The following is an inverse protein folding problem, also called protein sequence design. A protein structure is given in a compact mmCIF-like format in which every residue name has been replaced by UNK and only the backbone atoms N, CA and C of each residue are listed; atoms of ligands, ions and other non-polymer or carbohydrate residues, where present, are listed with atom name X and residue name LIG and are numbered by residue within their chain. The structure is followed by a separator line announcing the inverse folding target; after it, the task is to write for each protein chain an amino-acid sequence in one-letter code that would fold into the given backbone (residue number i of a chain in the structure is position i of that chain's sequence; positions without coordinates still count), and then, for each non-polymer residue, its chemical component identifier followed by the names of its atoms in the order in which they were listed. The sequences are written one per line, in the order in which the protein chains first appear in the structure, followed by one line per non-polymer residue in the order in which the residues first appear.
data_IF_968752445364
#
_entry.id   IF_968752445364
#
_cell.length_a   1.000
_cell.length_b   1.000
_cell.length_c   1.000
_cell.angle_alpha   90.00
_cell.angle_beta   90.00
_cell.angle_gamma   90.00
#
_symmetry.space_group_name_H-M   'P 1'
#
loop_
_entity.id
_entity.type
_entity.pdbx_description
1 polymer ?
#
# COMPACT_ATOMS: atom_id res chain seq x y z
N UNK A 1 -41.07 -8.57 -17.80
CA UNK A 1 -40.76 -7.27 -17.52
C UNK A 1 -40.49 -7.31 -15.92
N UNK A 2 -39.12 -7.34 -15.70
CA UNK A 2 -38.52 -7.07 -14.44
C UNK A 2 -39.33 -6.17 -13.59
N UNK A 3 -39.40 -6.16 -12.64
CA UNK A 3 -40.30 -5.18 -11.58
C UNK A 3 -38.91 -4.45 -10.69
N UNK A 4 -38.51 -3.02 -11.77
CA UNK A 4 -37.69 -2.44 -11.03
C UNK A 4 -38.15 -1.90 -9.94
N UNK A 5 -37.36 -2.54 -8.78
CA UNK A 5 -37.58 -1.99 -7.71
C UNK A 5 -36.55 -0.82 -7.05
N UNK A 6 -37.23 -0.18 -6.25
CA UNK A 6 -36.62 1.52 -6.04
C UNK A 6 -35.54 1.18 -5.72
N UNK A 7 -35.10 0.44 -4.57
CA UNK A 7 -33.57 -0.30 -4.03
C UNK A 7 -32.60 -0.43 -5.25
N UNK A 8 -32.67 -1.39 -6.25
CA UNK A 8 -32.52 -1.28 -7.46
C UNK A 8 -31.39 -0.17 -8.04
N UNK A 9 -32.43 0.50 -8.66
CA UNK A 9 -31.83 1.80 -9.08
C UNK A 9 -31.22 2.48 -8.30
N UNK A 10 -31.40 2.87 -6.86
CA UNK A 10 -30.71 3.28 -6.37
C UNK A 10 -29.24 2.65 -6.12
N UNK A 11 -29.15 1.72 -5.89
CA UNK A 11 -28.18 0.74 -5.87
C UNK A 11 -26.98 1.15 -6.99
N UNK A 12 -27.71 1.27 -8.11
CA UNK A 12 -27.31 1.53 -9.36
C UNK A 12 -26.80 2.64 -9.76
N UNK A 13 -27.30 3.53 -9.38
CA UNK A 13 -27.22 5.66 -9.52
C UNK A 13 -25.90 5.07 -8.38
N UNK A 14 -25.87 4.38 -7.08
CA UNK A 14 -25.18 4.78 -6.35
C UNK A 14 -23.37 4.47 -6.54
N UNK A 15 -23.59 3.38 -7.23
CA UNK A 15 -22.44 2.52 -8.15
C UNK A 15 -22.23 3.66 -9.41
N UNK A 16 -22.64 4.29 -9.82
CA UNK A 16 -22.40 5.33 -10.66
C UNK A 16 -22.09 6.45 -10.49
N UNK A 17 -22.32 6.77 -9.57
CA UNK A 17 -21.60 7.82 -8.61
C UNK A 17 -20.39 7.53 -7.96
N UNK A 18 -20.41 6.49 -7.35
CA UNK A 18 -19.13 6.07 -6.77
C UNK A 18 -17.81 5.96 -8.09
N UNK A 19 -18.09 5.86 -9.03
CA UNK A 19 -17.11 5.91 -10.11
C UNK A 19 -16.33 6.66 -10.24
N UNK A 20 -16.80 8.30 -9.77
CA UNK A 20 -15.62 9.59 -9.47
C UNK A 20 -15.98 10.19 -10.63
N UNK A 21 -16.78 10.23 -11.82
CA UNK A 21 -16.82 10.71 -12.89
C UNK A 21 -18.06 12.03 -12.95
N UNK A 22 -19.00 11.81 -12.16
CA UNK A 22 -20.17 12.19 -12.06
C UNK A 22 -19.85 13.29 -10.87
N UNK A 23 -20.25 14.75 -10.90
CA UNK A 23 -20.85 15.70 -9.97
C UNK A 23 -22.54 15.34 -9.35
N UNK A 24 -22.78 14.86 -9.79
CA UNK A 24 -24.39 14.09 -8.92
C UNK A 24 -24.93 13.36 -10.24
N UNK A 25 -25.62 12.22 -10.07
CA UNK A 25 -26.07 10.99 -10.65
C UNK A 25 -27.57 11.24 -10.11
N UNK A 26 -28.69 11.89 -11.11
CA UNK A 26 -29.86 11.97 -10.35
C UNK A 26 -30.87 10.79 -11.25
N UNK A 27 -32.34 10.32 -11.02
CA UNK A 27 -32.64 9.63 -11.94
C UNK A 27 -34.19 10.47 -11.69
N UNK A 28 -35.05 10.18 -13.16
CA UNK A 28 -36.72 10.41 -12.88
C UNK A 28 -37.20 9.44 -13.45
N UNK A 29 -37.71 9.11 -12.63
CA UNK A 29 -39.36 8.07 -13.24
C UNK A 29 -40.42 8.55 -14.07
N UNK A 30 -40.78 8.35 -15.70
CA UNK A 30 -41.57 8.77 -16.40
C UNK A 30 -42.38 8.47 -16.74
N UNK A 31 -44.08 8.60 -16.66
CA UNK A 31 -44.79 7.52 -17.34
C UNK A 31 -45.45 7.92 -18.65
N UNK A 32 -45.22 7.56 -19.23
CA UNK A 32 -45.50 7.79 -21.07
C UNK A 32 -46.48 6.48 -21.94
N UNK A 33 -47.67 6.55 -21.50
CA UNK A 33 -48.49 6.02 -21.88
C UNK A 33 -48.75 4.53 -21.05
N UNK A 34 -48.60 3.18 -21.44
CA UNK A 34 -48.64 2.22 -20.46
C UNK A 34 -47.13 2.10 -20.27
N UNK A 35 -45.84 2.72 -20.26
CA UNK A 35 -44.53 2.55 -20.02
C UNK A 35 -43.45 3.44 -19.40
N UNK A 36 -43.55 2.95 -18.14
CA UNK A 36 -42.24 3.59 -17.07
C UNK A 36 -41.05 3.57 -17.57
N UNK A 37 -40.53 4.77 -18.11
CA UNK A 37 -39.29 5.60 -18.73
C UNK A 37 -38.41 5.58 -17.17
N UNK A 38 -37.12 5.14 -17.12
CA UNK A 38 -36.00 5.57 -16.01
C UNK A 38 -35.56 6.41 -16.85
N UNK A 39 -35.43 7.72 -16.74
CA UNK A 39 -34.63 8.60 -17.25
C UNK A 39 -33.14 8.82 -16.14
N UNK A 40 -32.16 8.56 -16.35
CA UNK A 40 -30.75 8.91 -15.40
C UNK A 40 -30.58 10.41 -16.15
N UNK A 41 -30.04 10.98 -15.10
CA UNK A 41 -29.48 12.34 -15.03
C UNK A 41 -28.61 13.05 -14.42
N UNK A 42 -27.10 12.17 -14.94
CA UNK A 42 -25.94 12.37 -14.85
C UNK A 42 -25.42 13.72 -15.45
N UNK A 43 -24.79 14.57 -14.37
CA UNK A 43 -24.20 15.90 -14.08
C UNK A 43 -22.47 15.41 -14.31
N UNK A 44 -21.67 16.11 -15.19
CA UNK A 44 -20.10 15.29 -15.07
C UNK A 44 -19.63 16.44 -14.37
N UNK A 45 -18.54 16.04 -14.05
CA UNK A 45 -17.65 17.26 -13.07
C UNK A 45 -17.10 17.90 -14.18
N UNK A 46 -17.09 19.01 -13.64
CA UNK A 46 -16.20 20.41 -14.46
C UNK A 46 -14.76 20.08 -14.50
N UNK A 47 -14.48 19.36 -14.15
CA UNK A 47 -12.58 19.04 -13.98
C UNK A 47 -12.29 17.69 -14.11
N UNK A 48 -13.41 16.67 -14.72
CA UNK A 48 -12.89 15.19 -14.96
C UNK A 48 -13.38 15.41 -16.66
N UNK A 49 -13.05 14.13 -17.20
CA UNK A 49 -12.40 12.87 -16.55
C UNK A 49 -10.58 12.55 -16.20
N UNK A 50 -10.11 13.72 -16.54
CA UNK A 50 -8.79 13.49 -16.28
C UNK A 50 -7.85 14.61 -14.85
N UNK A 51 -7.13 13.49 -14.46
CA UNK A 51 -7.00 14.20 -12.69
C UNK A 51 -5.60 13.97 -13.08
N UNK A 52 -5.20 15.23 -11.85
CA UNK A 52 -3.38 15.40 -11.78
C UNK A 52 -3.73 15.20 -10.18
N UNK A 53 -2.98 14.43 -9.92
CA UNK A 53 -2.82 14.33 -8.16
C UNK A 53 -1.07 14.71 -7.68
N UNK A 54 -1.10 15.04 -6.50
CA UNK A 54 0.47 15.31 -6.21
C UNK A 54 0.36 14.65 -4.67
N UNK A 55 1.43 14.30 -4.39
CA UNK A 55 1.72 13.70 -3.20
C UNK A 55 2.90 13.85 -2.48
N UNK A 56 2.97 14.82 -1.23
CA UNK A 56 4.47 14.86 -0.80
C UNK A 56 5.00 13.69 0.16
N UNK A 57 5.72 13.47 0.54
CA UNK A 57 6.57 12.61 1.20
C UNK A 57 7.40 12.86 2.50
N UNK A 58 7.29 13.11 3.40
CA UNK A 58 8.43 13.88 4.28
C UNK A 58 8.43 12.76 5.29
N UNK A 59 9.62 12.34 5.45
CA UNK A 59 9.82 10.98 6.81
C UNK A 59 11.51 11.55 6.95
N UNK A 60 11.41 11.13 8.71
CA UNK A 60 12.42 11.45 9.33
C UNK A 60 12.64 10.57 10.60
N UNK A 61 13.57 9.88 10.43
CA UNK A 61 14.05 8.73 11.10
C UNK A 61 15.24 9.02 11.96
N UNK A 62 15.38 8.94 13.16
CA UNK A 62 17.18 9.27 14.13
C UNK A 62 17.51 8.14 13.62
N UNK A 63 17.76 7.28 13.45
CA UNK A 63 18.43 6.13 12.57
C UNK A 63 19.29 6.30 11.30
N UNK A 64 17.94 6.38 10.48
CA UNK A 64 18.26 6.64 8.71
C UNK A 64 18.50 7.85 8.45
N UNK A 65 18.17 8.78 9.13
CA UNK A 65 17.97 10.08 8.57
C UNK A 65 16.90 10.96 7.89
N UNK A 66 16.63 11.68 7.13
CA UNK A 66 15.62 12.53 6.50
C UNK A 66 15.11 11.90 5.06
N UNK A 67 14.20 11.40 4.97
CA UNK A 67 14.12 11.54 3.12
C UNK A 67 12.61 12.53 2.72
N UNK A 68 12.73 12.57 1.56
CA UNK A 68 12.13 13.47 1.20
C UNK A 68 11.43 12.89 -0.40
N UNK A 69 10.27 12.96 -0.24
CA UNK A 69 9.57 12.40 -2.15
C UNK A 69 8.27 13.30 -2.53
N UNK A 70 8.50 13.83 -3.61
CA UNK A 70 7.63 14.81 -4.65
C UNK A 70 7.09 13.55 -5.34
N UNK A 71 5.70 13.22 -5.43
CA UNK A 71 4.56 12.23 -6.68
C UNK A 71 3.72 12.93 -7.33
N UNK A 72 4.25 12.66 -8.57
CA UNK A 72 2.50 13.78 -9.60
C UNK A 72 2.26 11.85 -10.28
N UNK A 73 1.17 12.11 -10.01
CA UNK A 73 -0.02 11.00 -10.89
C UNK A 73 -0.96 11.84 -12.25
N UNK A 74 -0.92 11.37 -13.32
CA UNK A 74 -1.73 11.81 -14.00
C UNK A 74 -2.67 11.06 -14.76
N UNK A 75 -3.79 10.78 -14.30
CA UNK A 75 -5.19 9.52 -14.57
C UNK A 75 -5.76 10.12 -15.50
N UNK A 76 -5.74 9.89 -16.72
CA UNK A 76 -6.47 9.86 -17.60
C UNK A 76 -7.57 8.95 -17.91
N UNK A 77 -9.16 9.09 -17.27
CA UNK A 77 -10.57 7.96 -17.23
C UNK A 77 -10.93 8.11 -18.74
N UNK A 78 -11.89 6.71 -18.84
CA UNK A 78 -13.42 6.98 -19.86
C UNK A 78 -12.60 7.43 -21.60
N UNK A 79 -11.27 6.27 -21.47
CA UNK A 79 -10.61 6.57 -23.01
C UNK A 79 -11.80 5.62 -24.20
N UNK A 80 -12.49 4.95 -23.54
CA UNK A 80 -13.50 4.25 -24.33
C UNK A 80 -14.65 3.88 -23.83
N UNK A 81 -15.83 3.63 -24.25
CA UNK A 81 -16.74 2.80 -23.40
C UNK A 81 -17.46 1.65 -23.13
N UNK A 82 -15.96 1.64 -22.25
CA UNK A 82 -16.21 0.45 -21.27
C UNK A 82 -15.60 1.18 -20.15
N UNK A 83 -14.75 2.01 -20.04
CA UNK A 83 -14.08 2.93 -19.04
C UNK A 83 -12.61 2.66 -18.99
N UNK A 84 -11.75 2.18 -20.48
CA UNK A 84 -10.80 2.14 -20.22
C UNK A 84 -9.48 3.09 -19.88
N UNK A 85 -8.30 3.22 -18.92
CA UNK A 85 -8.40 4.50 -17.86
C UNK A 85 -6.09 4.43 -18.28
N UNK A 86 -5.70 4.98 -18.30
CA UNK A 86 -4.42 5.12 -18.41
C UNK A 86 -3.78 5.58 -17.19
N UNK A 87 -2.90 5.53 -16.17
CA UNK A 87 -1.88 6.26 -15.07
C UNK A 87 -1.08 6.09 -15.72
N UNK A 88 -0.49 7.75 -15.90
CA UNK A 88 1.35 7.40 -15.58
C UNK A 88 1.91 8.61 -14.38
N UNK A 89 2.33 8.27 -13.73
CA UNK A 89 3.36 8.43 -12.17
C UNK A 89 4.89 8.81 -12.55
N UNK A 90 5.18 9.48 -11.76
CA UNK A 90 6.58 10.51 -11.47
C UNK A 90 6.53 10.62 -10.16
N UNK A 91 7.94 9.87 -10.07
CA UNK A 91 8.18 10.60 -8.67
C UNK A 91 9.83 10.89 -8.51
N UNK A 92 10.03 12.04 -7.82
CA UNK A 92 11.35 12.57 -7.49
C UNK A 92 11.97 12.86 -5.90
N UNK A 93 12.95 12.73 -5.71
CA UNK A 93 13.71 12.83 -4.37
C UNK A 93 14.22 11.66 -3.71
N UNK A 94 14.11 11.13 -2.32
CA UNK A 94 15.34 9.98 -2.18
C UNK A 94 14.32 8.99 -2.98
N UNK A 95 13.01 8.68 -3.29
CA UNK A 95 12.84 7.88 -4.34
C UNK A 95 12.15 8.00 -5.85
N UNK A 96 13.47 7.74 -6.97
CA UNK A 96 12.96 8.60 -8.02
C UNK A 96 12.17 6.66 -8.82
N UNK A 97 11.31 7.67 -9.17
CA UNK A 97 10.41 7.03 -10.52
C UNK A 97 9.62 7.30 -11.59
N UNK A 98 8.96 5.94 -12.42
CA UNK A 98 8.09 6.49 -13.39
C UNK A 98 7.37 5.55 -13.87
N UNK A 99 6.32 5.25 -13.88
CA UNK A 99 5.57 4.09 -14.48
C UNK A 99 4.44 4.50 -15.27
N UNK A 100 3.64 3.89 -16.08
CA UNK A 100 2.73 3.75 -16.78
C UNK A 100 1.98 2.67 -16.91
N UNK A 101 0.64 2.67 -16.39
CA UNK A 101 -0.46 1.47 -16.34
C UNK A 101 -1.86 1.69 -17.38
N UNK A 102 -1.91 0.98 -18.13
CA UNK A 102 -3.03 0.51 -18.96
C UNK A 102 -4.03 -0.55 -18.59
N UNK A 103 -5.07 0.20 -18.09
CA UNK A 103 -6.47 -0.61 -17.38
C UNK A 103 -7.45 -0.85 -18.11
N UNK A 104 -8.09 -1.81 -18.41
CA UNK A 104 -9.14 -2.14 -19.54
C UNK A 104 -10.11 -2.88 -19.09
N UNK A 105 -11.15 -2.58 -18.44
CA UNK A 105 -12.58 -3.10 -17.94
C UNK A 105 -12.87 -4.40 -19.72
N UNK A 106 -14.06 -5.04 -19.16
CA UNK A 106 -14.08 -5.79 -20.33
C UNK A 106 -14.91 -6.15 -20.14
N UNK A 107 -15.93 -5.83 -18.98
CA UNK A 107 -17.87 -5.80 -19.45
C UNK A 107 -17.77 -4.60 -18.94
N UNK A 108 -19.56 -3.98 -18.84
CA UNK A 108 -20.04 -2.67 -18.97
C UNK A 108 -19.88 -3.13 -17.22
N UNK A 109 -19.99 -3.85 -16.61
CA UNK A 109 -20.10 -4.01 -15.05
C UNK A 109 -19.11 -3.56 -14.45
N UNK A 110 -17.66 -3.64 -15.46
CA UNK A 110 -16.35 -3.81 -14.81
C UNK A 110 -15.96 -4.95 -13.91
N UNK A 111 -16.70 -6.07 -13.91
CA UNK A 111 -16.39 -7.33 -13.47
C UNK A 111 -15.53 -8.08 -13.72
N UNK A 112 -14.86 -7.78 -14.63
CA UNK A 112 -13.74 -8.44 -15.42
C UNK A 112 -12.37 -7.68 -16.38
N UNK A 113 -11.42 -7.38 -15.89
CA UNK A 113 -10.70 -7.04 -16.77
C UNK A 113 -8.75 -7.07 -16.68
N UNK A 114 -8.62 -6.30 -18.01
CA UNK A 114 -6.83 -6.53 -18.05
C UNK A 114 -6.37 -5.39 -17.79
N UNK A 115 -4.83 -5.53 -17.38
CA UNK A 115 -4.30 -4.51 -17.23
C UNK A 115 -2.68 -4.54 -17.97
N UNK A 116 -1.95 -3.60 -18.24
CA UNK A 116 -0.84 -3.66 -18.99
C UNK A 116 0.12 -2.47 -18.08
N UNK A 117 1.03 -2.72 -17.55
CA UNK A 117 2.00 -1.67 -17.00
C UNK A 117 3.30 -2.24 -16.82
N UNK A 118 4.51 -1.11 -17.32
CA UNK A 118 5.70 -0.45 -17.11
C UNK A 118 6.00 0.01 -15.50
N UNK A 119 7.29 0.19 -15.27
CA UNK A 119 7.50 0.96 -14.03
C UNK A 119 8.96 0.62 -13.74
N UNK A 120 9.65 1.80 -13.64
CA UNK A 120 10.99 2.71 -12.88
C UNK A 120 11.14 2.96 -12.02
N UNK A 121 12.17 2.04 -10.84
CA UNK A 121 12.25 2.31 -9.86
C UNK A 121 13.51 2.81 -9.39
N UNK A 122 14.11 3.37 -8.73
CA UNK A 122 15.29 3.79 -7.85
C UNK A 122 15.05 4.21 -6.35
N UNK A 123 15.75 3.42 -5.88
CA UNK A 123 15.45 3.50 -4.22
C UNK A 123 16.33 3.09 -3.50
N UNK A 124 17.06 3.68 -2.52
CA UNK A 124 18.41 3.68 -1.52
C UNK A 124 17.71 2.76 -0.49
N UNK A 125 18.58 1.76 -0.49
CA UNK A 125 18.71 0.32 0.22
C UNK A 125 19.59 0.52 1.36
N UNK A 126 19.06 0.84 3.07
CA UNK A 126 20.23 0.66 3.83
C UNK A 126 20.28 -0.61 4.21
N UNK A 127 21.72 -0.95 4.65
CA UNK A 127 21.70 -2.50 5.74
C UNK A 127 22.49 -2.14 6.82
N UNK A 128 21.69 -2.90 7.65
CA UNK A 128 21.81 -2.19 8.64
C UNK A 128 22.75 -3.75 9.54
N UNK A 129 23.64 -3.31 10.70
CA UNK A 129 23.83 -4.43 11.66
C UNK A 129 24.84 -3.74 13.15
N UNK A 130 24.02 -4.48 13.99
CA UNK A 130 24.51 -4.22 15.53
C UNK A 130 23.64 -2.68 15.59
N UNK A 131 22.26 -2.61 15.22
CA UNK A 131 21.72 -0.92 14.71
C UNK A 131 22.25 0.37 13.96
N UNK A 132 23.45 -0.28 13.23
CA UNK A 132 24.16 0.65 12.95
C UNK A 132 23.91 0.62 11.36
N UNK A 133 23.60 1.50 10.59
CA UNK A 133 24.51 1.63 8.61
C UNK A 133 25.76 0.88 8.66
N UNK A 134 25.77 -0.09 8.17
CA UNK A 134 26.95 -0.43 7.54
C UNK A 134 27.69 -0.18 5.78
N UNK A 135 25.97 -0.16 5.11
CA UNK A 135 26.40 -0.45 3.62
C UNK A 135 25.13 0.57 3.36
N UNK A 136 25.54 1.42 2.04
CA UNK A 136 23.56 1.94 1.18
C UNK A 136 23.76 1.11 0.19
N UNK A 137 22.91 0.74 -0.49
CA UNK A 137 22.97 0.53 -1.84
C UNK A 137 21.86 1.47 -2.71
N UNK A 138 22.00 1.76 -4.00
CA UNK A 138 20.90 1.90 -5.07
C UNK A 138 20.06 0.71 -5.90
N UNK A 139 19.24 0.69 -5.46
CA UNK A 139 18.42 -0.39 -6.30
C UNK A 139 17.92 0.22 -7.20
N UNK A 140 17.94 -0.05 -8.36
CA UNK A 140 16.86 0.49 -9.52
C UNK A 140 16.59 -0.60 -10.46
N UNK A 141 15.72 -0.66 -10.84
CA UNK A 141 15.04 -1.33 -11.76
C UNK A 141 13.80 -1.38 -12.73
N UNK A 142 13.82 -2.20 -13.65
CA UNK A 142 12.57 -2.16 -14.23
C UNK A 142 11.64 -3.30 -14.10
N UNK A 143 10.49 -3.09 -13.84
CA UNK A 143 9.38 -4.10 -14.03
C UNK A 143 8.22 -3.89 -15.01
N UNK A 144 7.83 -4.94 -15.75
CA UNK A 144 6.62 -5.56 -16.64
C UNK A 144 5.71 -6.09 -15.97
N UNK A 145 4.20 -5.93 -16.44
CA UNK A 145 3.40 -6.60 -16.00
C UNK A 145 2.25 -7.01 -17.04
N UNK A 146 1.71 -7.83 -16.91
CA UNK A 146 0.26 -8.28 -17.71
C UNK A 146 -0.37 -8.60 -16.63
N UNK A 147 -1.87 -8.59 -16.74
CA UNK A 147 -2.54 -8.91 -15.84
C UNK A 147 -3.94 -8.91 -16.25
N UNK A 148 -4.60 -9.88 -15.86
CA UNK A 148 -5.70 -10.37 -15.84
C UNK A 148 -6.71 -10.17 -14.59
N UNK A 149 -7.84 -9.90 -14.14
CA UNK A 149 -8.34 -9.60 -13.35
C UNK A 149 -10.13 -10.06 -12.80
N UNK A 150 -10.66 -9.55 -11.92
CA UNK A 150 -12.28 -9.58 -11.35
C UNK A 150 -12.27 -8.86 -9.84
N UNK A 151 -12.84 -7.58 -10.41
CA UNK A 151 -13.82 -6.92 -9.53
C UNK A 151 -14.64 -7.49 -8.37
N UNK A 152 -14.86 -7.72 -6.92
CA UNK A 152 -15.88 -8.18 -6.63
C UNK A 152 -16.68 -6.59 -5.74
N UNK A 153 -16.94 -6.22 -6.69
CA UNK A 153 -17.93 -4.75 -6.42
C UNK A 153 -17.06 -3.70 -5.37
N UNK A 154 -17.88 -3.52 -4.50
CA UNK A 154 -16.66 -2.94 -3.42
C UNK A 154 -15.66 -3.36 -2.25
N UNK A 155 -16.00 -4.17 -2.25
CA UNK A 155 -15.38 -5.70 -1.66
C UNK A 155 -13.69 -6.00 -1.68
N UNK A 156 -13.84 -5.63 -3.11
CA UNK A 156 -12.01 -5.96 -3.71
C UNK A 156 -12.25 -6.32 -4.84
N UNK A 157 -10.85 -7.14 -5.14
CA UNK A 157 -10.55 -7.53 -6.24
C UNK A 157 -9.64 -8.60 -6.22
N UNK A 158 -9.59 -9.64 -6.85
CA UNK A 158 -8.74 -10.73 -7.91
C UNK A 158 -7.98 -10.75 -8.72
N UNK A 159 -6.26 -10.31 -8.92
CA UNK A 159 -5.96 -10.63 -10.30
C UNK A 159 -4.52 -11.72 -10.10
N UNK A 160 -4.69 -11.98 -11.49
CA UNK A 160 -3.28 -12.99 -11.88
C UNK A 160 -2.61 -12.15 -12.62
N UNK A 161 -1.04 -12.23 -12.91
CA UNK A 161 -0.64 -11.51 -13.62
C UNK A 161 1.06 -12.02 -14.06
N UNK A 162 1.22 -11.82 -14.79
CA UNK A 162 2.84 -12.32 -15.60
C UNK A 162 3.87 -11.19 -15.38
N UNK A 163 4.74 -10.94 -14.58
CA UNK A 163 5.93 -10.01 -14.15
C UNK A 163 7.24 -10.34 -15.02
N UNK A 164 7.95 -10.25 -15.34
CA UNK A 164 9.29 -9.55 -15.63
C UNK A 164 9.95 -8.73 -14.86
N UNK A 165 10.77 -8.46 -14.35
CA UNK A 165 11.59 -7.75 -13.44
C UNK A 165 12.90 -8.17 -13.47
N UNK A 166 13.81 -6.53 -13.59
CA UNK A 166 15.29 -6.30 -13.61
C UNK A 166 15.62 -5.31 -12.69
N UNK A 167 16.72 -6.00 -12.09
CA UNK A 167 16.84 -5.10 -11.06
C UNK A 167 18.85 -4.73 -10.66
N UNK A 168 18.91 -3.91 -10.41
CA UNK A 168 20.67 -3.33 -10.65
C UNK A 168 20.89 -3.06 -8.95
N UNK A 169 21.82 -3.82 -8.16
CA UNK A 169 22.06 -3.33 -6.96
C UNK A 169 23.72 -2.59 -7.07
N UNK A 170 23.41 -1.05 -6.76
CA UNK A 170 25.01 -0.12 -7.10
C UNK A 170 25.51 -0.38 -5.51
N UNK A 171 25.92 -0.49 -4.62
CA UNK A 171 26.65 -0.43 -3.59
C UNK A 171 27.53 1.60 -4.12
N UNK A 172 26.16 2.15 -2.68
CA UNK A 172 26.84 3.42 -3.07
C UNK A 172 27.87 3.83 -1.28
N UNK A 173 27.56 3.06 -0.59
CA UNK A 173 28.08 3.08 0.44
C UNK A 173 28.44 2.04 1.37
N UNK A 174 29.67 1.92 1.82
CA UNK A 174 30.17 0.73 2.48
C UNK A 174 31.42 0.04 1.97
N UNK A 175 31.68 -0.80 2.73
CA UNK A 175 33.39 -1.73 2.60
C UNK A 175 33.46 -2.31 0.73
N UNK A 176 34.38 -2.36 -0.22
CA UNK A 176 34.66 -2.18 -1.40
C UNK A 176 34.05 -3.84 -1.85
N UNK A 177 34.08 -4.63 -0.65
CA UNK A 177 34.09 -6.21 -0.42
C UNK A 177 32.89 -6.12 -0.85
N UNK A 178 31.46 -5.32 -0.22
CA UNK A 178 30.39 -5.58 -0.64
C UNK A 178 29.94 -5.88 -2.63
N UNK A 179 29.68 -6.97 -2.71
CA UNK A 179 29.95 -6.94 -4.64
C UNK A 179 28.80 -6.16 -5.01
N UNK A 180 28.46 -5.10 -5.89
CA UNK A 180 27.59 -4.86 -7.33
C UNK A 180 26.86 -6.15 -7.72
N UNK A 181 25.57 -6.15 -7.64
CA UNK A 181 24.86 -7.56 -8.36
C UNK A 181 23.73 -7.16 -9.46
N UNK A 182 23.33 -7.18 -10.19
CA UNK A 182 22.11 -6.97 -11.00
C UNK A 182 21.11 -8.69 -10.66
N UNK A 183 19.98 -8.48 -11.44
CA UNK A 183 19.30 -10.06 -10.83
C UNK A 183 17.98 -9.53 -12.30
N UNK A 184 17.70 -10.96 -12.72
CA UNK A 184 16.96 -10.68 -13.66
C UNK A 184 15.58 -11.61 -13.96
N UNK A 185 14.34 -11.69 -13.54
CA UNK A 185 13.45 -13.21 -13.15
C UNK A 185 12.09 -12.30 -13.52
N UNK A 186 10.93 -13.66 -13.64
CA UNK A 186 9.75 -13.41 -14.84
C UNK A 186 9.17 -14.66 -13.59
N UNK A 187 7.95 -14.42 -13.78
CA UNK A 187 6.90 -15.49 -13.01
C UNK A 187 5.71 -15.11 -13.05
N UNK A 188 4.62 -16.06 -12.54
CA UNK A 188 3.41 -15.31 -12.24
C UNK A 188 3.06 -15.33 -10.43
N UNK A 189 2.07 -14.30 -10.56
CA UNK A 189 1.99 -13.24 -9.60
C UNK A 189 0.32 -13.27 -9.32
N UNK A 190 -0.10 -14.33 -8.44
CA UNK A 190 -1.52 -13.74 -8.18
C UNK A 190 -1.81 -13.13 -6.67
N UNK A 191 -2.45 -12.15 -6.77
CA UNK A 191 -2.88 -11.08 -5.61
C UNK A 191 -4.69 -11.22 -5.79
N UNK A 192 -4.87 -11.44 -4.11
CA UNK A 192 -6.46 -10.86 -3.48
C UNK A 192 -6.00 -9.86 -2.54
N UNK A 193 -7.25 -9.06 -3.16
CA UNK A 193 -7.38 -7.43 -2.21
C UNK A 193 -8.47 -7.30 -1.85
N UNK A 194 -8.92 -6.90 -0.36
CA UNK A 194 -9.89 -7.17 -0.18
C UNK A 194 -9.87 -6.04 1.14
N UNK A 195 -10.63 -5.09 0.88
CA UNK A 195 -10.68 -3.70 1.81
C UNK A 195 -12.29 -3.38 2.04
N UNK A 196 -12.92 -3.39 3.53
CA UNK A 196 -13.77 -2.48 4.02
C UNK A 196 -13.16 -2.08 4.91
N UNK A 197 -12.16 -1.01 5.12
CA UNK A 197 -11.67 -0.09 6.22
C UNK A 197 -13.11 1.22 5.98
N UNK A 198 -13.08 1.89 6.78
CA UNK A 198 -14.40 3.35 6.42
C UNK A 198 -13.22 3.97 5.96
N UNK A 199 -11.82 4.32 6.10
CA UNK A 199 -11.23 5.25 5.41
C UNK A 199 -9.84 5.39 5.26
N UNK A 200 -8.94 5.74 4.43
CA UNK A 200 -7.90 5.34 3.79
C UNK A 200 -6.53 5.18 5.02
N UNK A 201 -7.08 6.60 5.76
CA UNK A 201 -5.89 6.90 7.11
C UNK A 201 -7.00 7.35 7.98
N UNK A 202 -6.59 6.82 9.09
CA UNK A 202 -7.22 6.47 10.72
C UNK A 202 -8.52 5.46 10.66
N UNK A 203 -8.57 4.69 10.09
CA UNK A 203 -9.43 3.82 9.73
C UNK A 203 -10.33 3.33 11.44
N UNK A 204 -11.36 3.40 11.40
CA UNK A 204 -12.26 3.52 12.71
C UNK A 204 -13.07 2.42 13.30
N UNK A 205 -13.21 1.59 11.97
CA UNK A 205 -14.25 0.35 11.37
C UNK A 205 -13.61 -0.41 10.45
N UNK A 206 -13.99 -1.64 10.22
CA UNK A 206 -13.41 -2.67 9.20
C UNK A 206 -12.70 -3.45 9.24
N UNK A 207 -12.02 -3.74 8.12
CA UNK A 207 -11.09 -5.16 7.80
C UNK A 207 -10.58 -4.65 6.47
N UNK A 208 -9.35 -5.44 6.65
CA UNK A 208 -8.50 -5.33 4.83
C UNK A 208 -7.49 -6.70 5.28
N UNK A 209 -7.45 -7.57 3.86
CA UNK A 209 -6.69 -8.25 3.76
C UNK A 209 -6.03 -8.35 1.98
N UNK A 210 -4.80 -8.53 2.13
CA UNK A 210 -3.74 -8.62 1.14
C UNK A 210 -3.55 -10.33 1.13
N UNK A 211 -3.79 -10.82 -0.15
CA UNK A 211 -2.66 -11.88 -0.53
C UNK A 211 -2.09 -11.93 -1.10
N UNK A 212 -0.61 -12.32 -1.22
CA UNK A 212 -0.06 -12.15 -2.99
C UNK A 212 1.35 -13.23 -2.76
N UNK A 213 0.93 -13.94 -3.87
CA UNK A 213 1.74 -15.34 -4.11
C UNK A 213 2.52 -14.58 -5.75
N UNK A 214 4.09 -15.28 -5.66
CA UNK A 214 4.78 -14.87 -6.63
C UNK A 214 5.51 -16.69 -6.87
N UNK A 215 5.15 -16.94 -7.91
CA UNK A 215 6.39 -18.02 -8.54
C UNK A 215 7.08 -17.70 -9.91
N UNK A 216 8.25 -17.63 -8.99
CA UNK A 216 9.38 -17.10 -9.68
C UNK A 216 10.00 -18.47 -10.95
N UNK A 217 9.94 -18.44 -12.20
CA UNK A 217 9.57 -19.24 -13.24
C UNK A 217 11.50 -20.06 -13.31
N UNK A 218 12.10 -18.67 -13.08
CA UNK A 218 13.76 -18.94 -13.67
C UNK A 218 14.47 -18.53 -12.35
N UNK A 219 14.49 -18.04 -11.50
CA UNK A 219 14.95 -17.89 -10.10
C UNK A 219 14.62 -18.55 -8.88
N UNK A 220 14.23 -19.62 -9.29
CA UNK A 220 13.96 -20.98 -7.82
C UNK A 220 13.47 -20.58 -6.94
N UNK A 221 12.74 -19.63 -6.65
CA UNK A 221 11.99 -19.42 -5.32
C UNK A 221 10.06 -18.93 -5.81
N UNK A 222 9.86 -19.33 -4.10
CA UNK A 222 8.34 -18.36 -4.54
C UNK A 222 7.94 -17.67 -3.42
N UNK A 223 7.36 -16.47 -3.72
CA UNK A 223 7.19 -15.14 -2.51
C UNK A 223 5.76 -15.41 -1.87
N UNK A 224 5.40 -15.89 -0.51
CA UNK A 224 4.19 -14.99 -0.22
C UNK A 224 4.27 -14.61 0.58
N UNK A 225 2.97 -13.65 0.79
CA UNK A 225 2.68 -12.37 1.47
C UNK A 225 1.12 -12.42 2.07
N UNK A 226 1.13 -12.58 3.33
CA UNK A 226 -0.99 -12.17 3.64
C UNK A 226 -0.26 -10.93 4.73
N UNK A 227 -1.41 -9.69 4.28
CA UNK A 227 -1.42 -8.56 5.27
C UNK A 227 -2.79 -8.78 5.76
N UNK A 228 -3.27 -8.75 7.17
CA UNK A 228 -4.55 -8.25 7.69
C UNK A 228 -4.55 -7.53 8.80
N UNK A 229 -5.57 -6.63 8.24
CA UNK A 229 -5.74 -5.13 9.24
C UNK A 229 -7.13 -5.50 9.78
N UNK A 230 -7.32 -4.70 10.93
CA UNK A 230 -9.04 -5.03 11.38
C UNK A 230 -8.36 -3.73 12.39
N UNK A 231 -9.52 -3.10 12.60
CA UNK A 231 -10.12 -2.08 13.17
C UNK A 231 -11.19 -1.81 13.51
N UNK A 232 -11.53 -1.08 15.29
CA UNK A 232 -13.12 -1.03 15.79
C UNK A 232 -12.98 -0.18 17.11
N UNK A 233 -13.74 0.92 16.95
CA UNK A 233 -13.92 1.78 17.99
C UNK A 233 -14.42 1.43 19.01
N UNK A 234 -14.12 2.31 20.33
CA UNK A 234 -15.01 1.23 21.61
C UNK A 234 -14.54 3.43 22.07
N UNK A 235 -16.06 4.13 21.93
CA UNK A 235 -16.30 5.47 22.42
C UNK A 235 -15.24 6.57 21.35
N UNK A 236 -14.24 6.90 22.16
CA UNK A 236 -13.31 7.74 21.21
C UNK A 236 -11.90 6.91 21.70
N UNK A 237 -12.00 5.96 21.58
CA UNK A 237 -11.01 5.25 21.28
C UNK A 237 -11.12 4.20 20.04
N UNK A 238 -9.86 3.91 19.12
CA UNK A 238 -9.50 3.21 18.36
C UNK A 238 -9.01 2.34 18.72
N UNK A 239 -9.09 1.27 18.42
CA UNK A 239 -8.09 -0.16 18.32
C UNK A 239 -7.95 -1.20 17.18
N UNK A 240 -6.86 -0.81 16.84
CA UNK A 240 -6.78 -1.87 15.25
C UNK A 240 -5.28 -2.82 15.78
N UNK A 241 -5.43 -3.54 14.86
CA UNK A 241 -4.68 -4.72 14.34
C UNK A 241 -4.56 -5.36 13.49
N UNK A 242 -3.22 -5.53 13.19
CA UNK A 242 -1.88 -5.82 12.24
C UNK A 242 -1.48 -7.55 12.48
N UNK A 243 -1.47 -8.21 11.32
CA UNK A 243 -0.59 -8.88 11.20
C UNK A 243 -0.07 -9.57 9.49
N UNK A 244 1.03 -9.63 9.30
CA UNK A 244 1.62 -9.49 8.17
C UNK A 244 2.38 -11.10 8.22
N UNK A 245 2.42 -12.07 7.39
CA UNK A 245 3.94 -12.69 6.92
C UNK A 245 3.94 -12.60 5.66
N UNK A 246 5.65 -12.82 5.65
CA UNK A 246 6.55 -12.97 4.55
C UNK A 246 7.28 -14.58 4.47
N UNK A 247 7.15 -14.94 3.39
CA UNK A 247 8.29 -16.22 3.22
C UNK A 247 7.86 -16.97 2.10
N UNK A 248 9.03 -18.05 1.83
CA UNK A 248 8.99 -18.79 0.73
C UNK A 248 8.33 -20.23 0.95
N UNK A 249 7.44 -20.68 0.08
CA UNK A 249 6.69 -22.53 0.08
C UNK A 249 7.57 -23.00 -0.81
N UNK A 250 8.77 -22.18 -1.71
CA UNK A 250 9.65 -23.24 -2.51
C UNK A 250 10.84 -22.42 -2.57
N UNK A 251 11.96 -23.09 -1.60
CA UNK A 251 13.30 -22.29 -1.71
C UNK A 251 13.30 -21.25 -0.85
N UNK A 252 14.46 -20.83 -0.58
CA UNK A 252 14.75 -19.90 0.21
C UNK A 252 14.56 -18.11 -0.51
N UNK A 253 13.92 -17.52 -0.08
CA UNK A 253 13.95 -16.24 -0.81
C UNK A 253 14.98 -15.41 -0.63
N UNK A 254 15.79 -15.06 -2.08
CA UNK A 254 16.82 -14.53 -2.19
C UNK A 254 16.38 -12.69 -1.70
N UNK A 255 17.64 -12.07 -1.13
CA UNK A 255 17.93 -10.99 -0.52
C UNK A 255 16.97 -9.90 -1.15
N UNK A 256 16.87 -9.67 -2.28
CA UNK A 256 16.54 -8.64 -3.27
C UNK A 256 14.76 -8.67 -2.80
N UNK A 257 14.60 -10.16 -2.53
CA UNK A 257 12.86 -10.56 -2.43
C UNK A 257 12.86 -10.62 -0.84
N UNK A 258 13.43 -10.43 0.31
CA UNK A 258 13.21 -10.55 1.39
C UNK A 258 11.60 -10.20 2.02
N UNK A 259 11.71 -10.58 3.03
CA UNK A 259 10.65 -10.02 3.97
C UNK A 259 11.46 -8.69 4.93
N UNK A 260 10.96 -7.67 5.13
CA UNK A 260 11.31 -6.57 5.24
C UNK A 260 10.40 -6.19 6.86
N UNK A 261 11.46 -6.02 8.00
CA UNK A 261 10.76 -5.24 9.29
C UNK A 261 11.30 -3.92 9.61
N UNK A 262 10.69 -3.51 10.31
CA UNK A 262 11.26 -2.19 10.81
C UNK A 262 10.50 -0.61 10.29
N UNK A 263 10.13 0.59 10.75
CA UNK A 263 9.86 1.68 10.45
C UNK A 263 8.49 1.80 11.30
N UNK A 264 7.60 2.97 11.28
CA UNK A 264 6.37 3.33 12.48
C UNK A 264 5.46 2.45 12.22
N UNK A 265 4.86 1.29 12.83
CA UNK A 265 3.61 0.39 13.18
C UNK A 265 4.52 -0.94 12.16
N UNK A 266 5.19 -0.92 12.13
CA UNK A 266 6.12 -1.81 12.05
C UNK A 266 7.64 -2.70 12.50
N UNK A 267 7.29 -2.48 13.54
CA UNK A 267 8.66 -2.70 14.41
C UNK A 267 8.82 -1.13 15.00
N UNK A 268 8.39 -0.46 14.93
CA UNK A 268 8.47 1.32 15.32
C UNK A 268 10.11 1.61 15.87
N UNK A 269 10.47 0.69 16.67
CA UNK A 269 11.96 0.60 17.35
C UNK A 269 12.95 0.55 16.28
N UNK A 270 12.63 -0.18 15.52
CA UNK A 270 13.87 -0.17 14.13
C UNK A 270 13.64 0.75 12.69
N UNK A 271 14.63 1.28 12.40
CA UNK A 271 15.02 1.82 11.33
C UNK A 271 14.21 1.71 10.20
N UNK A 272 13.40 1.87 9.30
CA UNK A 272 13.02 1.71 8.13
C UNK A 272 13.66 0.57 7.41
N UNK A 273 12.53 -0.56 7.32
CA UNK A 273 13.42 -1.88 6.46
C UNK A 273 14.81 -2.38 7.15
N UNK A 274 15.29 -2.00 8.11
CA UNK A 274 16.60 -2.11 8.96
C UNK A 274 16.44 -3.67 9.24
N UNK A 275 15.44 -4.48 9.33
CA UNK A 275 15.77 -5.93 9.21
C UNK A 275 15.06 -6.60 7.87
N UNK A 276 15.70 -7.26 7.34
CA UNK A 276 15.74 -8.32 6.44
C UNK A 276 15.37 -9.80 6.88
N UNK A 277 14.86 -10.30 6.64
CA UNK A 277 14.76 -11.96 6.48
C UNK A 277 14.31 -13.05 5.24
N UNK A 278 14.51 -14.08 5.03
CA UNK A 278 13.70 -15.06 4.67
C UNK A 278 12.12 -15.30 4.85
N UNK A 279 11.78 -15.51 6.12
CA UNK A 279 10.82 -15.33 6.75
C UNK A 279 10.64 -14.47 7.97
N UNK A 280 9.15 -13.61 7.74
CA UNK A 280 9.10 -12.97 8.40
C UNK A 280 7.27 -13.05 9.09
N UNK A 281 7.18 -13.06 10.29
CA UNK A 281 5.93 -13.04 10.83
C UNK A 281 5.26 -11.69 11.66
N UNK A 282 5.03 -10.71 11.23
CA UNK A 282 4.49 -9.81 12.35
C UNK A 282 3.27 -9.92 12.98
N UNK A 283 2.70 -9.16 14.05
CA UNK A 283 2.05 -8.99 14.37
C UNK A 283 1.77 -7.78 15.57
N UNK A 284 1.18 -7.00 15.41
CA UNK A 284 0.99 -5.60 16.25
C UNK A 284 -0.42 -5.17 16.48
N UNK A 285 -0.91 -4.65 17.84
CA UNK A 285 -1.96 -3.80 18.24
C UNK A 285 -1.95 -2.54 18.75
N UNK A 286 -2.80 -1.30 17.78
CA UNK A 286 -2.53 -0.28 18.56
C UNK A 286 -4.11 0.17 19.11
N UNK A 287 -3.65 0.96 20.26
CA UNK A 287 -4.81 1.99 20.26
C UNK A 287 -4.80 3.14 20.69
N UNK A 288 -5.63 3.81 20.08
CA UNK A 288 -5.45 5.77 19.26
C UNK A 288 -6.66 6.58 19.89
N UNK A 289 -6.36 7.22 20.52
CA UNK A 289 -7.18 7.99 21.62
C UNK A 289 -7.58 9.24 21.05
N UNK A 290 -8.52 10.09 20.83
CA UNK A 290 -9.04 10.74 20.29
C UNK A 290 -8.95 12.16 21.18
N UNK A 291 -7.75 12.92 20.96
CA UNK A 291 -7.85 13.99 22.41
C UNK A 291 -8.04 15.20 21.56
N UNK A 292 -8.12 15.60 20.50
CA UNK A 292 -9.06 17.23 20.17
C UNK A 292 -8.89 17.14 18.41
N UNK A 293 -8.64 18.31 18.10
CA UNK A 293 -8.86 18.85 16.59
C UNK A 293 -7.04 19.45 16.65
N UNK A 294 -6.61 19.40 15.80
CA UNK A 294 -5.82 20.20 14.91
C UNK A 294 -5.64 21.90 14.84
N UNK A 295 -5.23 22.57 15.66
CA UNK A 295 -5.29 24.22 15.46
C UNK A 295 -5.27 24.85 14.26
N UNK A 296 -5.66 25.69 14.12
CA UNK A 296 -6.38 26.51 12.59
C UNK A 296 -5.65 26.06 11.44
N UNK A 297 -6.06 25.91 10.18
CA UNK A 297 -5.43 25.49 9.18
C UNK A 297 -4.82 24.01 8.35
N UNK A 298 -5.09 23.25 10.08
CA UNK A 298 -5.06 21.60 9.66
C UNK A 298 -6.53 20.94 9.65
N UNK A 299 -7.44 20.67 9.31
CA UNK A 299 -8.56 19.92 9.43
C UNK A 299 -7.85 18.10 9.42
N UNK A 300 -8.84 17.76 11.17
CA UNK A 300 -9.24 16.51 11.42
C UNK A 300 -8.96 16.07 12.76
N UNK A 301 -9.20 15.10 13.35
CA UNK A 301 -8.43 14.40 14.81
C UNK A 301 -7.25 14.33 15.24
N UNK A 302 -6.74 14.88 16.06
CA UNK A 302 -5.59 14.44 16.96
C UNK A 302 -5.72 13.61 17.99
N UNK A 303 -4.98 12.27 17.52
CA UNK A 303 -4.95 11.52 18.42
C UNK A 303 -3.52 10.77 18.70
N UNK A 304 -3.30 10.81 20.39
CA UNK A 304 -2.46 9.79 21.12
C UNK A 304 -2.20 8.21 21.22
N UNK A 305 -1.73 7.96 19.84
CA UNK A 305 -1.37 6.88 20.37
C UNK A 305 -0.60 5.72 20.52
N UNK A 306 -0.35 4.24 21.17
CA UNK A 306 0.25 3.48 21.87
C UNK A 306 0.17 1.77 20.87
N UNK A 307 1.57 1.98 20.92
CA UNK A 307 1.37 0.66 19.84
C UNK A 307 2.19 -0.70 20.33
N UNK A 308 1.79 -1.82 20.80
CA UNK A 308 2.82 -2.95 21.23
C UNK A 308 2.55 -4.28 19.74
N UNK A 309 3.74 -4.33 19.48
CA UNK A 309 4.55 -5.20 18.49
C UNK A 309 5.57 -6.30 18.47
N UNK A 310 4.57 -7.46 17.99
CA UNK A 310 5.98 -8.65 17.87
C UNK A 310 6.31 -9.10 16.38
N UNK A 311 7.25 -9.39 16.44
CA UNK A 311 7.54 -10.53 14.81
C UNK A 311 8.97 -11.15 15.29
N UNK A 312 8.78 -12.55 14.58
CA UNK A 312 9.92 -13.50 14.62
C UNK A 312 10.33 -13.90 13.00
N UNK A 313 11.43 -13.43 12.45
CA UNK A 313 12.36 -13.66 11.43
C UNK A 313 13.25 -15.33 11.63
N UNK A 314 12.69 -16.02 10.19
CA UNK A 314 13.59 -17.10 10.18
C UNK A 314 14.97 -16.43 10.40
N UNK A 315 15.86 -16.85 9.06
CA UNK A 315 17.08 -16.37 8.36
C UNK A 315 17.24 -14.78 8.12
N UNK A 316 18.43 -14.33 9.48
CA UNK A 316 18.33 -12.90 9.19
C UNK A 316 19.25 -12.29 7.47
N UNK A 317 18.77 -11.98 7.37
CA UNK A 317 20.22 -11.48 6.50
C UNK A 317 20.66 -9.70 6.75
N UNK A 318 19.99 -9.11 7.25
CA UNK A 318 20.35 -7.98 8.32
C UNK A 318 20.14 -8.37 9.56
N UNK A 319 20.76 -7.32 10.72
CA UNK A 319 20.74 -7.54 12.29
C UNK A 319 21.06 -9.28 12.05
N UNK A 320 22.19 -9.81 11.57
CA UNK A 320 22.52 -10.95 12.26
C UNK A 320 22.43 -11.02 13.84
N UNK A 321 23.01 -10.40 14.76
CA UNK A 321 22.98 -10.72 15.95
C UNK A 321 21.75 -10.53 16.41
N UNK A 322 20.44 -10.47 16.23
CA UNK A 322 19.34 -10.80 16.37
C UNK A 322 18.91 -12.36 16.67
N UNK A 323 19.75 -13.10 15.14
CA UNK A 323 19.26 -14.43 15.27
C UNK A 323 19.18 -15.27 16.47
N UNK A 324 19.24 -14.90 17.35
CA UNK A 324 19.30 -16.06 18.86
C UNK A 324 17.52 -15.72 19.81
N UNK A 325 17.17 -14.38 19.16
CA UNK A 325 16.26 -13.77 19.40
C UNK A 325 14.60 -14.52 18.89
N UNK A 326 13.92 -14.82 19.86
CA UNK A 326 12.95 -16.00 19.19
C UNK A 326 11.84 -14.89 18.76
N UNK A 327 11.45 -13.67 19.47
CA UNK A 327 10.53 -12.97 19.69
C UNK A 327 11.21 -11.75 19.27
N UNK A 328 11.46 -10.73 18.45
CA UNK A 328 11.71 -9.57 18.68
C UNK A 328 9.90 -8.79 19.31
N UNK A 329 10.22 -7.51 19.93
CA UNK A 329 9.41 -6.83 20.44
C UNK A 329 9.13 -5.72 20.22
N UNK A 330 8.74 -4.58 20.04
CA UNK A 330 8.75 -3.43 19.89
C UNK A 330 7.28 -2.46 20.53
N UNK A 331 7.66 -1.26 21.12
CA UNK A 331 6.58 -0.35 21.53
C UNK A 331 6.61 1.09 21.37
N UNK A 332 5.26 1.28 21.00
CA UNK A 332 5.44 3.05 20.66
C UNK A 332 4.63 3.79 20.86
N UNK A 333 4.70 4.84 21.14
CA UNK A 333 3.97 6.23 21.87
C UNK A 333 3.91 6.80 21.06
N UNK A 334 3.02 7.91 20.45
CA UNK A 334 2.96 9.02 19.04
C UNK A 334 2.11 9.30 19.36
N UNK A 335 1.87 10.89 18.52
CA UNK A 335 0.89 11.79 18.28
C UNK A 335 0.70 11.41 16.67
N UNK A 336 -0.56 11.71 16.07
CA UNK A 336 -0.90 11.37 14.68
C UNK A 336 -2.17 12.44 14.30
N UNK A 337 -2.30 12.40 13.44
CA UNK A 337 -3.35 12.77 12.63
C UNK A 337 -3.49 13.20 11.23
N UNK A 338 -4.83 13.58 10.72
CA UNK A 338 -4.91 13.55 9.25
C UNK A 338 -5.40 15.46 9.11
N UNK A 339 -3.92 15.42 7.90
CA UNK A 339 -3.61 16.88 7.59
C UNK A 339 -4.27 17.11 6.16
N UNK A 340 -4.02 18.17 5.38
CA UNK A 340 -4.38 18.55 4.48
C UNK A 340 -3.77 17.50 2.82
N UNK A 341 -2.17 17.40 3.90
CA UNK A 341 -1.32 16.99 2.66
C UNK A 341 -1.39 15.51 3.02
N UNK A 342 -2.21 14.77 3.95
CA UNK A 342 -2.23 13.37 4.20
C UNK A 342 -1.49 13.14 5.78
N UNK A 343 -1.62 12.03 6.48
CA UNK A 343 -1.67 11.79 7.63
C UNK A 343 -0.23 12.30 8.08
N UNK A 344 -0.18 12.38 9.64
CA UNK A 344 0.95 12.94 9.89
C UNK A 344 1.42 12.06 11.59
N UNK A 345 2.95 11.95 11.66
CA UNK A 345 3.06 11.09 12.86
C UNK A 345 4.14 11.45 13.70
N UNK A 346 4.29 11.75 14.71
CA UNK A 346 5.33 11.74 15.63
C UNK A 346 5.39 11.15 17.00
N UNK A 347 6.50 10.32 16.64
CA UNK A 347 6.43 9.28 17.99
C UNK A 347 8.16 8.95 18.03
N UNK A 348 7.52 7.93 18.97
CA UNK A 348 8.79 7.23 19.63
C UNK A 348 8.89 6.00 19.77
N UNK A 349 10.03 4.60 19.75
CA UNK A 349 9.98 3.40 19.32
C UNK A 349 10.87 2.86 20.34
N UNK A 350 10.38 1.74 21.06
CA UNK A 350 11.78 1.21 21.78
C UNK A 350 11.32 -0.35 21.84
N UNK A 351 12.63 -0.99 21.83
CA UNK A 351 12.83 -2.44 21.76
C UNK A 351 13.92 -3.09 23.17
N UNK A 352 13.02 -4.13 23.69
CA UNK A 352 14.39 -4.67 24.71
C UNK A 352 15.63 -5.64 24.13
N UNK A 353 15.60 -5.47 23.03
CA UNK A 353 17.30 -5.73 22.12
C UNK A 353 17.75 -4.54 22.07
N UNK A 354 17.41 -3.18 23.32
CA UNK A 354 18.50 -1.94 22.53
C UNK A 354 18.18 -1.28 21.67
N UNK A 355 17.15 -1.60 20.60
CA UNK A 355 16.86 -0.51 19.77
C UNK A 355 15.89 0.50 19.81
N UNK A 356 16.44 1.30 19.37
CA UNK A 356 15.38 2.83 19.59
C UNK A 356 15.44 3.77 17.98
N UNK A 357 13.96 4.67 18.30
CA UNK A 357 13.68 5.29 17.34
C UNK A 357 12.83 6.58 17.31
N UNK A 358 13.60 7.90 17.02
CA UNK A 358 12.20 8.70 16.84
C UNK A 358 12.21 8.94 15.62
N UNK A 359 10.99 8.76 15.25
CA UNK A 359 10.15 9.18 13.58
C UNK A 359 9.43 10.22 13.61
N UNK A 360 9.22 11.09 12.80
CA UNK A 360 7.96 11.88 11.82
C UNK A 360 7.68 11.62 10.61
N UNK A 361 6.56 11.50 10.40
CA UNK A 361 6.41 10.87 8.90
C UNK A 361 5.33 11.54 8.30
#
# INVERSE_FOLDING_TARGET
GEQLATSNIDRNVLRIYGDGFYQSVDYQLLTQRDRNILRILPVEKSWGPDYLRFALNLDTDSNQGSSFGLRAAYQKTLINELGGEILATVGIGSNLGAGLDFYQPLDPAQRFFVEAGIKYERVQQDIFQDNKRVAQYINSGTAFALSAGTNFGTLGQARLSWIEQSRNFDRDIGSSQLPNFETSYSGWNARLSLDQLNRLYFATQGWRTKLDYFDSNDAGFARAEIDVEGAFSLGKTVITGRANYTGSPKGQLPFYSAGRLGGFLNMSAFARSQILGDEITYAGVRAEQIIGTFPIGLRGDMRLGFALEGAHVGTYYTETNLSGTSILNSAAIYLGGETPFGPAYLGFGYSTSGASNFFLN
#
